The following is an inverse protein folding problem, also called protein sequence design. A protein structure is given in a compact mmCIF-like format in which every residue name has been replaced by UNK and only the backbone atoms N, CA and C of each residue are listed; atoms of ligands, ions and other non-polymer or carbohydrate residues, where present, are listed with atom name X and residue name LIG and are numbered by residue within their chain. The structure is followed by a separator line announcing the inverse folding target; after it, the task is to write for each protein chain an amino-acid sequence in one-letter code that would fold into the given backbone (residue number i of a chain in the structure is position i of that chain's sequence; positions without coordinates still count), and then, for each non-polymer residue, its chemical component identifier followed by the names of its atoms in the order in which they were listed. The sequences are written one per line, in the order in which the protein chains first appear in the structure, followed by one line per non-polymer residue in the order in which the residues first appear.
data_IF_235480256877
#
_entry.id   IF_235480256877
#
_cell.length_a   1.000
_cell.length_b   1.000
_cell.length_c   1.000
_cell.angle_alpha   90.00
_cell.angle_beta   90.00
_cell.angle_gamma   90.00
#
_symmetry.space_group_name_H-M   'P 1'
#
loop_
_entity.id
_entity.type
_entity.pdbx_description
1 polymer ?
#
# COMPACT_ATOMS: atom_id res chain seq x y z
N UNK A 1 -18.61 -4.18 12.07
CA UNK A 1 -19.10 -3.50 11.24
C UNK A 1 -20.28 -2.66 11.69
N UNK A 2 -21.47 -3.75 11.88
CA UNK A 2 -23.13 -2.78 11.76
C UNK A 2 -23.14 -1.83 12.94
N UNK A 3 -22.27 -1.94 14.51
CA UNK A 3 -22.64 -1.24 15.30
C UNK A 3 -21.80 0.39 15.02
N UNK A 4 -21.52 0.83 14.07
CA UNK A 4 -21.14 2.19 13.91
C UNK A 4 -19.86 2.35 15.01
N UNK A 5 -19.66 1.47 15.64
CA UNK A 5 -18.57 2.03 16.65
C UNK A 5 -17.12 1.71 16.14
N UNK A 6 -16.59 1.38 14.64
CA UNK A 6 -15.00 1.50 14.16
C UNK A 6 -15.43 2.02 12.82
N UNK A 7 -14.05 3.25 12.68
CA UNK A 7 -14.15 3.81 11.18
C UNK A 7 -13.19 3.21 10.42
N UNK A 8 -12.46 2.48 10.91
CA UNK A 8 -11.21 1.59 9.86
C UNK A 8 -11.25 0.11 10.47
N UNK A 9 -10.99 -0.89 9.81
CA UNK A 9 -10.73 -2.24 9.80
C UNK A 9 -9.96 -2.65 9.26
N UNK A 10 -8.62 -3.04 8.94
CA UNK A 10 -7.43 -3.64 8.04
C UNK A 10 -7.67 -5.13 8.30
N UNK A 11 -7.94 -6.44 7.19
CA UNK A 11 -7.90 -7.65 7.40
C UNK A 11 -6.81 -7.94 6.64
N UNK A 12 -5.77 -8.18 7.25
CA UNK A 12 -4.30 -9.04 7.00
C UNK A 12 -4.23 -10.41 6.85
N UNK A 13 -4.13 -11.35 5.81
CA UNK A 13 -4.33 -10.83 4.59
C UNK A 13 -5.41 -11.82 3.95
N UNK A 14 -6.50 -11.63 2.82
CA UNK A 14 -7.25 -11.71 2.13
C UNK A 14 -6.85 -13.79 1.43
N UNK A 15 -5.17 -13.49 1.76
CA UNK A 15 -5.02 -15.40 1.02
C UNK A 15 -4.82 -16.08 2.64
N UNK A 16 -5.29 -15.40 3.85
CA UNK A 16 -5.62 -16.15 4.82
C UNK A 16 -6.56 -16.43 5.46
N UNK A 17 -7.93 -16.10 4.69
CA UNK A 17 -8.99 -16.46 4.59
C UNK A 17 -9.33 -17.37 4.06
N UNK A 18 -9.44 -18.93 5.34
CA UNK A 18 -9.18 -19.83 4.62
C UNK A 18 -10.77 -20.20 5.12
N UNK A 19 -11.54 -20.89 4.26
CA UNK A 19 -12.93 -21.55 4.50
C UNK A 19 -12.66 -22.80 5.31
N UNK A 20 -14.01 -23.10 6.26
CA UNK A 20 -14.14 -23.76 7.18
C UNK A 20 -13.98 -25.41 6.62
N UNK A 21 -14.49 -25.32 5.63
CA UNK A 21 -14.47 -26.67 4.47
C UNK A 21 -13.20 -27.31 4.61
N UNK A 22 -12.15 -26.08 4.29
CA UNK A 22 -11.00 -26.02 3.75
C UNK A 22 -9.85 -26.30 5.27
N UNK A 23 -10.11 -25.89 5.87
CA UNK A 23 -9.53 -26.41 7.28
C UNK A 23 -9.82 -27.97 8.09
N UNK A 24 -11.13 -28.12 7.53
CA UNK A 24 -11.97 -29.84 8.24
C UNK A 24 -11.36 -30.47 7.42
N UNK A 25 -11.07 -30.66 6.08
CA UNK A 25 -10.65 -31.19 5.05
C UNK A 25 -9.74 -31.75 5.36
N UNK A 26 -8.67 -32.56 4.60
CA UNK A 26 -7.90 -33.48 4.20
C UNK A 26 -6.82 -32.85 3.58
N UNK A 27 -5.24 -32.58 3.58
CA UNK A 27 -4.47 -32.23 2.50
C UNK A 27 -4.57 -32.83 1.12
N UNK A 28 -4.82 -32.14 0.25
CA UNK A 28 -5.15 -33.16 -1.16
C UNK A 28 -6.31 -33.06 -1.79
N UNK A 29 -7.42 -32.79 -0.68
CA UNK A 29 -8.96 -32.50 -0.89
C UNK A 29 -9.35 -31.42 -1.76
N UNK A 30 -9.85 -31.59 -3.05
CA UNK A 30 -9.99 -30.64 -4.35
C UNK A 30 -11.44 -29.67 -3.54
N UNK A 31 -11.19 -28.83 -3.12
CA UNK A 31 -12.24 -27.35 -3.15
C UNK A 31 -11.99 -26.63 -3.90
N UNK A 32 -12.32 -26.31 -4.91
CA UNK A 32 -12.00 -25.35 -6.00
C UNK A 32 -12.94 -24.15 -6.06
N UNK A 33 -12.61 -23.13 -5.84
CA UNK A 33 -12.62 -22.16 -5.84
C UNK A 33 -13.86 -21.63 -4.63
N UNK A 34 -13.82 -22.35 -3.29
CA UNK A 34 -14.10 -22.29 -2.38
C UNK A 34 -14.00 -20.77 -1.78
N UNK A 35 -12.66 -20.56 -1.45
CA UNK A 35 -12.35 -19.32 -1.11
C UNK A 35 -12.81 -17.86 -2.12
N UNK A 36 -13.11 -17.89 -3.28
CA UNK A 36 -13.44 -16.82 -3.80
C UNK A 36 -15.08 -16.83 -4.03
N UNK A 37 -15.83 -18.00 -3.64
CA UNK A 37 -17.54 -18.04 -3.48
C UNK A 37 -17.34 -16.96 -2.27
N UNK A 38 -16.66 -17.60 -1.35
CA UNK A 38 -16.69 -17.33 0.39
C UNK A 38 -16.52 -15.65 0.25
N UNK A 39 -15.20 -14.85 -0.38
CA UNK A 39 -15.29 -13.86 -0.88
C UNK A 39 -15.72 -12.85 -1.28
N UNK A 40 -17.45 -13.62 -2.59
CA UNK A 40 -18.16 -12.65 -3.06
C UNK A 40 -19.38 -12.86 -2.29
N UNK A 41 -19.71 -13.63 -1.25
CA UNK A 41 -20.62 -13.37 0.22
C UNK A 41 -20.41 -12.58 0.83
N UNK A 42 -19.24 -12.67 1.41
CA UNK A 42 -18.77 -11.68 2.41
C UNK A 42 -18.63 -10.48 1.70
N UNK A 43 -18.07 -10.17 0.73
CA UNK A 43 -18.30 -8.31 -0.06
C UNK A 43 -19.58 -8.48 -0.30
N UNK A 44 -20.67 -9.02 -0.95
CA UNK A 44 -21.42 -8.76 -1.13
C UNK A 44 -22.63 -7.99 0.36
N UNK A 45 -22.73 -8.98 1.46
CA UNK A 45 -22.98 -8.70 2.85
C UNK A 45 -22.56 -7.51 3.30
N UNK A 46 -21.09 -7.15 3.23
CA UNK A 46 -19.99 -6.35 4.03
C UNK A 46 -20.45 -4.95 3.26
N UNK A 47 -20.52 -4.71 2.15
CA UNK A 47 -20.16 -3.71 1.83
C UNK A 47 -21.30 -2.52 2.14
N UNK A 48 -22.99 -3.11 1.96
CA UNK A 48 -23.76 -2.19 2.52
C UNK A 48 -23.29 -2.00 3.98
N UNK A 49 -23.02 -2.73 4.94
CA UNK A 49 -22.78 -2.64 6.28
C UNK A 49 -22.03 -1.36 6.31
N UNK A 50 -20.56 -1.60 5.69
CA UNK A 50 -19.43 -0.40 5.78
C UNK A 50 -20.20 0.98 5.61
N UNK A 51 -20.62 0.89 4.29
CA UNK A 51 -21.03 2.31 3.64
C UNK A 51 -21.90 2.81 5.13
N UNK A 52 -23.23 2.20 5.23
CA UNK A 52 -23.90 2.75 6.40
C UNK A 52 -23.42 3.24 7.68
N UNK A 53 -22.22 2.46 7.77
CA UNK A 53 -21.80 2.66 9.31
C UNK A 53 -20.55 3.63 9.05
N UNK A 54 -20.43 4.40 7.97
CA UNK A 54 -19.11 5.00 7.40
C UNK A 54 -17.65 4.48 7.48
N UNK A 55 -17.27 3.14 7.91
CA UNK A 55 -16.32 2.36 8.26
C UNK A 55 -15.90 1.91 6.69
N UNK A 56 -14.21 2.13 6.72
CA UNK A 56 -13.28 1.70 6.14
C UNK A 56 -13.17 0.61 5.99
N UNK A 57 -13.07 -0.60 4.97
CA UNK A 57 -12.60 -1.74 5.28
C UNK A 57 -10.89 -1.51 4.51
N UNK A 58 -9.93 -1.96 4.86
CA UNK A 58 -8.95 -2.28 3.57
C UNK A 58 -8.36 -3.68 3.97
N UNK A 59 -8.46 -4.31 2.70
CA UNK A 59 -7.75 -5.72 2.32
C UNK A 59 -6.31 -5.66 1.96
N UNK A 60 -5.34 -6.04 3.17
CA UNK A 60 -3.76 -6.77 2.48
C UNK A 60 -4.13 -7.96 1.60
N UNK A 61 -3.45 -7.76 0.59
CA UNK A 61 -3.83 -9.28 -0.90
C UNK A 61 -2.22 -9.62 -1.07
N UNK A 62 -2.04 -10.92 -1.39
CA UNK A 62 -0.44 -11.08 -1.92
C UNK A 62 -0.37 -11.06 -3.38
N UNK A 63 0.37 -11.38 -4.34
CA UNK A 63 0.29 -11.23 -5.77
C UNK A 63 0.96 -12.99 -5.59
N UNK A 64 0.53 -13.60 -7.03
CA UNK A 64 0.31 -14.60 -7.08
C UNK A 64 0.66 -14.68 -8.41
N UNK A 65 1.31 -15.44 -9.31
CA UNK A 65 1.26 -15.96 -10.64
C UNK A 65 0.37 -17.03 -11.12
N UNK A 66 -0.53 -16.98 -11.95
CA UNK A 66 -1.35 -17.73 -12.86
C UNK A 66 -0.38 -18.58 -14.36
N UNK A 67 -0.33 -19.79 -13.57
CA UNK A 67 0.45 -20.86 -14.76
C UNK A 67 -0.82 -20.90 -16.01
N UNK A 68 0.04 -20.75 -17.19
CA UNK A 68 -0.44 -21.20 -18.48
C UNK A 68 -0.46 -19.80 -18.85
N UNK A 69 -0.63 -18.98 -18.40
CA UNK A 69 -0.60 -17.16 -18.97
C UNK A 69 0.80 -17.26 -19.79
N UNK A 70 0.09 -17.28 -21.09
CA UNK A 70 0.79 -17.04 -22.95
C UNK A 70 0.93 -15.41 -22.86
N UNK A 71 0.12 -14.51 -22.61
CA UNK A 71 -0.11 -13.01 -23.41
C UNK A 71 -0.17 -12.41 -22.21
N UNK A 72 0.05 -11.29 -21.78
CA UNK A 72 -0.11 -10.19 -20.56
C UNK A 72 0.53 -10.41 -19.27
N UNK A 73 -0.18 -9.71 -18.57
CA UNK A 73 0.57 -10.11 -17.31
C UNK A 73 -0.06 -11.10 -16.61
N UNK A 74 1.14 -11.92 -15.73
CA UNK A 74 0.28 -13.15 -15.11
C UNK A 74 0.40 -13.13 -13.85
N UNK A 75 0.70 -12.12 -13.34
CA UNK A 75 0.07 -11.65 -11.86
C UNK A 75 -1.55 -11.86 -11.59
N UNK A 76 -1.79 -12.45 -10.67
CA UNK A 76 -2.99 -12.23 -10.02
C UNK A 76 -3.17 -12.47 -8.44
N UNK A 77 -4.13 -11.98 -8.15
CA UNK A 77 -4.56 -11.68 -6.36
C UNK A 77 -5.19 -13.01 -5.68
N UNK A 78 -5.31 -13.35 -4.72
CA UNK A 78 -6.21 -14.43 -4.23
C UNK A 78 -7.21 -14.18 -3.30
N UNK A 79 -8.20 -14.89 -3.80
CA UNK A 79 -9.53 -14.42 -3.14
C UNK A 79 -10.88 -14.33 -4.30
N UNK A 80 -10.61 -14.73 -5.29
CA UNK A 80 -11.20 -14.88 -6.66
C UNK A 80 -10.78 -13.38 -7.37
N UNK A 81 -12.45 -12.58 -7.84
CA UNK A 81 -12.11 -11.48 -8.73
C UNK A 81 -13.43 -10.28 -7.84
N UNK A 82 -13.72 -11.20 -6.84
CA UNK A 82 -14.73 -10.15 -6.05
C UNK A 82 -14.45 -8.72 -5.89
N UNK A 83 -13.03 -9.10 -4.92
CA UNK A 83 -12.85 -8.18 -4.19
C UNK A 83 -12.64 -6.83 -5.22
N UNK A 84 -11.82 -7.20 -6.72
CA UNK A 84 -11.32 -6.35 -7.49
C UNK A 84 -12.78 -5.52 -7.87
N UNK A 85 -13.66 -5.95 -8.28
CA UNK A 85 -15.17 -5.08 -8.70
C UNK A 85 -15.61 -4.60 -7.28
N UNK A 86 -15.71 -4.64 -5.70
CA UNK A 86 -15.94 -4.28 -4.94
C UNK A 86 -15.10 -3.18 -4.38
N UNK A 87 -13.96 -3.40 -4.33
CA UNK A 87 -12.58 -1.82 -4.01
C UNK A 87 -12.96 -0.54 -4.34
N UNK A 88 -13.65 0.41 -3.67
CA UNK A 88 -13.36 1.39 -4.00
C UNK A 88 -12.13 1.93 -4.79
N UNK A 89 -10.83 1.82 -4.08
CA UNK A 89 -9.17 2.21 -4.49
C UNK A 89 -8.91 0.79 -4.08
N UNK A 90 -8.02 0.84 -5.50
CA UNK A 90 -6.91 -0.72 -5.33
C UNK A 90 -5.62 0.37 -5.26
N UNK A 91 -4.56 -0.44 -4.80
CA UNK A 91 -3.67 0.18 -4.47
C UNK A 91 -2.45 -0.99 -4.99
N UNK A 92 -1.58 -0.89 -6.02
CA UNK A 92 -0.81 -1.88 -6.08
C UNK A 92 0.97 -1.01 -5.54
N UNK A 93 1.71 -2.09 -4.46
CA UNK A 93 2.57 -1.54 -3.72
C UNK A 93 3.73 -2.21 -3.65
N UNK A 94 4.77 -1.16 -4.10
CA UNK A 94 6.58 -2.38 -4.78
C UNK A 94 7.14 -1.80 -3.99
N UNK A 95 8.39 -2.35 -3.49
CA UNK A 95 9.38 -2.09 -3.70
C UNK A 95 10.30 -1.82 -4.68
N UNK A 96 10.96 -0.48 -4.89
CA UNK A 96 11.66 -0.19 -5.97
C UNK A 96 13.26 -0.29 -5.65
N UNK A 97 13.76 0.57 -4.64
CA UNK A 97 14.90 0.44 -4.39
C UNK A 97 15.18 0.03 -2.89
N UNK A 98 16.62 -0.24 -1.80
CA UNK A 98 17.05 -0.68 -0.88
C UNK A 98 17.98 0.84 -0.47
N UNK A 99 17.18 1.49 0.67
CA UNK A 99 18.20 2.55 1.38
C UNK A 99 19.14 2.23 1.81
N UNK A 100 20.02 2.70 1.93
CA UNK A 100 21.69 2.62 2.34
C UNK A 100 22.31 3.38 2.96
N UNK A 101 22.35 3.05 4.34
CA UNK A 101 23.54 3.69 4.98
C UNK A 101 24.92 3.42 5.08
N UNK A 102 25.82 3.91 4.09
CA UNK A 102 26.96 2.99 4.09
C UNK A 102 27.31 1.82 3.88
N UNK A 103 26.99 1.00 4.50
CA UNK A 103 27.07 -0.68 3.95
C UNK A 103 25.05 -1.09 4.41
N UNK A 104 24.82 -0.46 5.77
CA UNK A 104 24.13 -0.97 6.59
C UNK A 104 22.39 -0.43 5.54
N UNK A 105 21.50 -1.93 5.05
CA UNK A 105 20.04 -1.54 5.11
C UNK A 105 19.33 -1.03 5.83
N UNK A 106 19.00 0.66 5.39
CA UNK A 106 17.93 1.64 6.76
C UNK A 106 16.57 1.60 5.92
N UNK A 107 16.32 0.81 5.09
CA UNK A 107 14.79 0.91 4.48
C UNK A 107 14.67 0.39 3.12
N UNK A 108 13.30 1.13 2.58
CA UNK A 108 13.28 1.00 0.89
C UNK A 108 12.34 2.35 0.61
N UNK A 109 12.90 2.34 -0.99
CA UNK A 109 11.79 3.27 -1.70
C UNK A 109 10.74 2.26 -2.09
N UNK A 110 9.69 2.96 -1.74
CA UNK A 110 8.32 2.03 -2.05
C UNK A 110 7.31 2.97 -3.65
N UNK A 111 7.17 2.38 -4.30
CA UNK A 111 6.23 2.72 -5.28
C UNK A 111 4.81 2.26 -4.98
N UNK A 112 3.71 3.09 -5.02
CA UNK A 112 2.30 2.87 -5.00
C UNK A 112 1.43 3.32 -6.18
N UNK A 113 1.38 3.00 -6.56
CA UNK A 113 0.71 2.78 -8.12
C UNK A 113 -1.51 2.67 -7.84
N UNK A 114 -1.82 3.70 -8.27
CA UNK A 114 -3.25 3.89 -8.18
C UNK A 114 -4.05 3.11 -9.09
N UNK A 115 -4.19 1.35 -8.76
CA UNK A 115 -4.32 0.78 -10.31
C UNK A 115 -6.22 0.69 -10.02
N UNK A 116 -6.97 0.99 -9.27
CA UNK A 116 -8.10 1.05 -9.85
C UNK A 116 -8.74 2.44 -8.54
N UNK A 117 -9.36 3.80 -9.23
CA UNK A 117 -10.21 4.54 -8.59
C UNK A 117 -11.78 4.59 -8.87
N UNK A 118 -12.64 4.67 -7.89
CA UNK A 118 -13.89 4.96 -8.15
C UNK A 118 -14.46 6.55 -7.62
N UNK A 119 -13.26 7.21 -7.12
CA UNK A 119 -13.70 8.40 -6.58
C UNK A 119 -12.73 9.67 -7.09
N UNK A 120 -11.80 9.65 -8.07
CA UNK A 120 -10.62 10.50 -8.83
C UNK A 120 -10.14 9.87 -9.84
N UNK A 121 -9.36 10.19 -10.80
CA UNK A 121 -9.04 9.81 -11.52
C UNK A 121 -7.83 8.93 -11.30
N UNK A 122 -7.64 7.70 -11.69
CA UNK A 122 -6.79 6.31 -11.58
C UNK A 122 -5.67 6.74 -11.98
N UNK A 123 -4.83 5.67 -11.98
CA UNK A 123 -3.43 5.53 -12.42
C UNK A 123 -2.45 6.41 -12.19
N UNK A 124 -2.78 7.47 -11.03
CA UNK A 124 -1.66 8.09 -10.47
C UNK A 124 -0.76 6.85 -9.36
N UNK A 125 0.82 7.71 -9.53
CA UNK A 125 1.54 6.81 -8.40
C UNK A 125 2.00 7.96 -7.38
N UNK A 126 2.42 7.42 -5.98
CA UNK A 126 3.67 8.14 -5.45
C UNK A 126 4.56 7.44 -4.92
N UNK A 127 5.64 7.96 -4.69
CA UNK A 127 6.74 7.76 -4.26
C UNK A 127 7.36 7.93 -2.73
N UNK A 128 7.73 7.35 -1.73
CA UNK A 128 8.09 7.47 -0.84
C UNK A 128 9.50 6.47 -0.10
N UNK A 129 9.88 6.97 1.19
CA UNK A 129 10.74 6.11 1.76
C UNK A 129 10.24 5.08 3.16
N UNK A 130 10.14 4.28 2.91
CA UNK A 130 9.67 3.70 4.55
C UNK A 130 10.89 3.00 4.62
N UNK A 131 11.14 3.69 6.22
CA UNK A 131 12.71 3.54 6.72
C UNK A 131 12.35 2.23 7.89
N UNK A 132 13.38 1.39 8.19
CA UNK A 132 12.86 0.25 8.95
C UNK A 132 12.93 1.19 10.35
N UNK A 133 11.90 0.45 11.22
CA UNK A 133 12.04 0.71 12.84
C UNK A 133 10.79 1.80 12.76
N UNK A 134 10.86 3.05 11.66
CA UNK A 134 9.97 4.49 11.99
C UNK A 134 8.86 4.24 10.63
N UNK A 135 8.63 3.77 9.60
CA UNK A 135 7.88 3.86 9.30
C UNK A 135 7.75 4.70 7.56
N UNK A 136 6.66 4.95 7.15
CA UNK A 136 7.10 6.13 6.16
C UNK A 136 7.66 7.16 6.43
N UNK A 137 8.33 7.60 5.75
CA UNK A 137 9.48 9.04 6.16
C UNK A 137 8.59 10.03 5.44
N UNK A 138 7.75 10.88 6.34
CA UNK A 138 6.78 12.12 6.17
C UNK A 138 7.61 13.12 5.43
N UNK A 139 9.17 13.54 6.37
CA UNK A 139 9.62 14.65 6.38
C UNK A 139 10.48 13.89 4.68
N UNK A 140 11.15 12.90 4.42
CA UNK A 140 11.56 12.46 3.06
C UNK A 140 10.54 12.46 2.05
N UNK A 141 9.32 12.48 2.16
CA UNK A 141 8.12 12.85 1.17
C UNK A 141 8.01 14.64 1.06
N UNK A 142 8.12 15.29 2.07
CA UNK A 142 8.20 16.85 2.01
C UNK A 142 9.51 17.33 1.50
N UNK A 143 10.46 16.71 1.59
CA UNK A 143 12.08 17.10 0.51
C UNK A 143 12.02 16.91 -0.77
N UNK A 144 11.07 15.52 -1.07
CA UNK A 144 11.20 15.22 -2.76
C UNK A 144 9.88 15.77 -2.79
N UNK A 145 8.55 16.30 -2.16
CA UNK A 145 7.58 17.01 -2.94
C UNK A 145 7.98 18.65 -2.92
N UNK A 146 8.95 19.19 -2.09
CA UNK A 146 9.57 20.55 -2.03
C UNK A 146 10.84 20.87 -3.02
N UNK A 147 11.39 19.95 -3.25
CA UNK A 147 12.29 20.16 -4.57
C UNK A 147 11.33 19.48 -6.04
N UNK A 148 10.63 18.94 -6.34
CA UNK A 148 9.99 18.71 -7.43
C UNK A 148 8.73 20.23 -7.34
N UNK A 149 8.59 21.29 -6.77
CA UNK A 149 7.41 21.91 -6.87
C UNK A 149 8.24 23.10 -6.83
N UNK A 150 9.83 23.23 -6.21
CA UNK A 150 10.46 24.43 -6.49
C UNK A 150 10.54 25.28 -5.43
N UNK A 151 10.03 24.87 -4.26
CA UNK A 151 9.98 25.11 -2.62
C UNK A 151 11.17 25.32 -1.74
N UNK A 152 11.60 23.73 -2.10
CA UNK A 152 13.38 23.77 -1.82
C UNK A 152 14.46 23.51 -3.17
N UNK A 153 15.30 24.47 -3.31
CA UNK A 153 16.78 24.60 -4.14
C UNK A 153 17.36 23.51 -3.40
N UNK A 154 18.17 22.81 -4.29
CA UNK A 154 18.84 22.03 -4.68
C UNK A 154 20.17 22.23 -5.16
N UNK A 155 21.33 22.36 -5.14
CA UNK A 155 22.58 23.04 -5.24
C UNK A 155 24.05 21.70 -5.07
N UNK A 156 23.25 21.13 -6.09
CA UNK A 156 24.59 19.84 -5.93
C UNK A 156 23.85 18.60 -4.74
N UNK A 157 24.49 18.67 -4.07
CA UNK A 157 24.27 17.93 -2.54
C UNK A 157 23.62 18.96 -1.65
N UNK A 158 23.51 19.80 -1.75
CA UNK A 158 22.95 20.59 -0.65
C UNK A 158 21.59 21.27 -1.00
N UNK A 159 20.40 21.11 0.38
CA UNK A 159 19.00 21.78 0.01
C UNK A 159 18.71 22.77 1.11
N UNK A 160 18.38 23.79 0.22
CA UNK A 160 18.06 25.07 0.65
C UNK A 160 16.50 25.35 0.29
N UNK A 161 15.69 26.01 1.51
CA UNK A 161 14.82 26.75 1.89
C UNK A 161 14.39 28.22 2.22
N UNK A 162 14.29 28.67 1.60
CA UNK A 162 14.04 30.09 1.55
C UNK A 162 15.19 30.83 2.29
N UNK A 163 16.71 30.27 1.49
CA UNK A 163 17.90 31.01 1.98
C UNK A 163 18.16 30.05 3.27
N UNK A 164 17.78 29.71 4.31
CA UNK A 164 18.11 28.81 5.22
C UNK A 164 18.54 27.09 4.45
N UNK A 165 19.63 26.57 5.01
CA UNK A 165 20.42 25.52 4.69
C UNK A 165 19.83 24.10 5.57
N UNK A 166 18.86 23.30 4.72
CA UNK A 166 18.59 22.05 5.53
C UNK A 166 19.72 21.46 5.84
N UNK A 167 20.45 21.68 5.01
CA UNK A 167 21.73 20.52 5.18
C UNK A 167 22.34 19.72 3.66
N UNK A 168 23.68 19.40 4.30
CA UNK A 168 24.56 18.62 2.60
C UNK A 168 23.65 16.63 3.04
N UNK A 169 23.28 16.70 1.72
CA UNK A 169 22.27 15.41 1.41
C UNK A 169 20.78 15.34 2.12
N UNK A 170 20.08 14.09 1.59
CA UNK A 170 18.53 14.05 1.77
C UNK A 170 18.61 13.50 3.18
N UNK A 171 19.49 12.95 3.81
CA UNK A 171 19.62 12.09 4.77
C UNK A 171 19.41 13.77 6.19
N UNK A 172 20.51 13.81 6.28
CA UNK A 172 21.05 15.70 6.78
C UNK A 172 19.82 16.36 6.75
N UNK A 173 19.06 17.28 5.78
CA UNK A 173 17.76 17.57 5.03
C UNK A 173 16.55 16.72 5.83
N UNK A 174 16.52 15.73 6.14
CA UNK A 174 15.68 14.92 6.91
C UNK A 174 15.75 14.97 8.44
N UNK A 175 17.16 14.97 8.78
CA UNK A 175 17.15 15.40 10.49
C UNK A 175 16.86 16.92 10.86
N UNK A 176 17.19 18.02 10.08
CA UNK A 176 16.87 18.84 10.03
C UNK A 176 15.19 19.52 10.22
N UNK A 177 14.71 18.48 9.45
CA UNK A 177 13.23 18.71 9.71
C UNK A 177 12.64 18.48 10.71
N UNK A 178 12.99 17.09 11.45
CA UNK A 178 12.64 16.18 12.76
C UNK A 178 13.01 17.41 13.46
N UNK A 179 14.15 17.97 13.88
CA UNK A 179 14.38 18.84 14.72
C UNK A 179 13.74 19.98 14.87
N UNK A 180 13.35 20.38 13.71
CA UNK A 180 12.53 21.96 13.17
C UNK A 180 11.54 21.52 12.91
N UNK A 181 10.55 21.05 13.50
CA UNK A 181 8.79 20.65 12.96
C UNK A 181 7.85 22.04 12.56
N UNK A 182 8.42 23.19 12.88
CA UNK A 182 7.46 24.36 12.75
C UNK A 182 7.89 24.30 11.11
#
# INVERSE_FOLDING_TARGET
VRSGAIDLIVIDSVAALVPRAEIEGEMGDSHVGLQARLMSQALRKMTGALNNSGTTAIFINQLREKIGVMFGSPETTTGGKALKFYASVRLDVRRIETLKDGTDAVGNRTRVKVVKNKVSPPFKQAEFDILYGQGISREGSLIDMGVEHGFIRKSGSWFTYEGEQLGQGKENARKFLLENPD
#
